data_IF_693473894221
#
_entry.id   IF_693473894221
#
_cell.length_a   1.000
_cell.length_b   1.000
_cell.length_c   1.000
_cell.angle_alpha   90.00
_cell.angle_beta   90.00
_cell.angle_gamma   90.00
#
_symmetry.space_group_name_H-M   'P 1'
#
loop_
_entity.id
_entity.type
_entity.pdbx_description
1 polymer ?
#
# COMPACT_ATOMS: atom_id res chain seq x y z
N UNK A 1 -16.96 4.93 1.31
CA UNK A 1 -15.41 4.36 1.14
C UNK A 1 -15.00 4.56 0.19
N UNK A 2 -13.64 5.43 0.35
CA UNK A 2 -13.28 6.00 -1.17
C UNK A 2 -11.92 4.79 -1.37
N UNK A 3 -12.02 4.39 -2.54
CA UNK A 3 -10.29 3.27 -3.26
C UNK A 3 -9.25 4.04 -3.26
N UNK A 4 -8.31 3.52 -2.82
CA UNK A 4 -7.12 4.50 -2.61
C UNK A 4 -6.09 3.54 -3.50
N UNK A 5 -5.17 3.85 -4.18
CA UNK A 5 -3.69 3.23 -5.28
C UNK A 5 -2.78 4.29 -4.52
N UNK A 6 -2.05 3.41 -4.27
CA UNK A 6 -0.56 3.96 -3.75
C UNK A 6 0.25 3.42 -4.73
N UNK A 7 0.53 4.45 -5.77
CA UNK A 7 1.72 4.44 -7.20
C UNK A 7 3.38 4.48 -6.62
N UNK A 8 3.82 3.42 -6.12
CA UNK A 8 5.50 3.61 -5.43
C UNK A 8 5.24 3.06 -3.69
N UNK A 9 5.38 1.93 -3.75
CA UNK A 9 5.74 1.29 -2.51
C UNK A 9 6.90 1.77 -2.03
N UNK A 10 7.87 2.86 -1.98
CA UNK A 10 8.80 3.19 -1.17
C UNK A 10 8.32 3.58 0.55
N UNK A 11 9.50 4.37 0.55
CA UNK A 11 9.34 4.97 1.82
C UNK A 11 8.34 5.95 2.51
N UNK A 12 7.82 6.66 1.49
CA UNK A 12 6.26 7.68 2.10
C UNK A 12 5.58 6.87 1.74
N UNK A 13 5.59 5.69 0.14
CA UNK A 13 4.25 4.97 0.16
C UNK A 13 3.63 4.26 1.19
N UNK A 14 4.26 3.31 1.39
CA UNK A 14 4.40 1.93 2.44
C UNK A 14 3.40 2.74 3.83
N UNK A 15 4.20 4.15 4.41
CA UNK A 15 3.60 4.86 5.66
C UNK A 15 2.15 5.79 5.21
N UNK A 16 2.53 5.75 3.98
CA UNK A 16 0.76 6.31 3.57
C UNK A 16 -0.42 5.48 3.39
N UNK A 17 0.16 4.13 2.97
CA UNK A 17 -0.47 3.01 2.90
C UNK A 17 -1.42 2.54 4.48
N UNK A 18 0.09 2.48 5.30
CA UNK A 18 -0.57 2.11 7.01
C UNK A 18 -1.61 3.44 7.44
N UNK A 19 -1.01 4.62 7.15
CA UNK A 19 -1.83 5.85 6.99
C UNK A 19 -3.58 5.88 6.67
N UNK A 20 -4.05 4.85 5.43
CA UNK A 20 -5.19 4.84 4.57
C UNK A 20 -6.01 4.10 5.34
N UNK A 21 -5.21 3.02 5.84
CA UNK A 21 -6.05 2.11 6.91
C UNK A 21 -6.37 2.38 7.53
N UNK A 22 -6.45 3.57 8.48
CA UNK A 22 -6.73 3.67 9.70
C UNK A 22 -7.52 4.97 9.68
N UNK A 23 -8.32 5.06 8.20
CA UNK A 23 -9.57 5.73 7.69
C UNK A 23 -10.54 5.15 7.93
N UNK A 24 -11.11 6.13 8.24
CA UNK A 24 -12.61 4.95 8.55
C UNK A 24 -13.67 4.96 7.25
N UNK A 25 -13.21 6.25 6.40
CA UNK A 25 -14.06 6.71 5.08
C UNK A 25 -12.89 6.24 3.85
N UNK A 26 -11.94 5.08 3.91
CA UNK A 26 -11.23 4.79 2.82
C UNK A 26 -10.81 3.29 3.14
N UNK A 27 -10.38 2.99 1.68
CA UNK A 27 -9.56 1.55 1.53
C UNK A 27 -8.47 1.58 0.75
N UNK A 28 -7.14 0.54 0.80
CA UNK A 28 -6.79 0.57 -0.22
C UNK A 28 -7.04 -0.40 -1.20
N UNK A 29 -7.11 -0.09 -2.61
CA UNK A 29 -7.21 -0.61 -3.61
C UNK A 29 -6.15 -1.52 -4.19
N UNK A 30 -4.86 -0.81 -4.03
CA UNK A 30 -3.53 -2.10 -4.20
C UNK A 30 -2.10 -0.66 -4.17
N UNK A 31 -1.55 -1.58 -4.04
CA UNK A 31 0.34 -0.28 -4.35
C UNK A 31 1.17 -1.07 -4.84
N UNK A 32 1.80 -0.32 -5.96
CA UNK A 32 2.44 -1.03 -7.02
C UNK A 32 4.18 -0.42 -6.36
N UNK A 33 4.77 -1.15 -6.77
CA UNK A 33 6.39 -1.43 -6.96
C UNK A 33 6.79 -2.07 -8.03
N UNK A 34 8.25 -1.09 -8.53
CA UNK A 34 9.24 -1.56 -9.29
C UNK A 34 9.80 -2.60 -9.31
N UNK A 35 10.01 -2.81 -8.38
CA UNK A 35 11.17 -3.97 -8.11
C UNK A 35 11.24 -5.17 -7.01
N UNK A 36 10.73 -6.30 -7.03
CA UNK A 36 10.37 -7.54 -6.31
C UNK A 36 11.43 -7.72 -5.20
N UNK A 37 11.75 -6.26 -4.31
CA UNK A 37 12.09 -6.68 -3.37
C UNK A 37 11.99 -7.28 -1.78
N UNK A 38 12.62 -7.11 -0.54
CA UNK A 38 12.10 -7.37 0.54
C UNK A 38 10.60 -6.54 0.79
N UNK A 39 10.55 -5.05 0.42
CA UNK A 39 9.31 -4.12 0.74
C UNK A 39 8.35 -5.05 -0.25
N UNK A 40 8.00 -5.15 -1.50
CA UNK A 40 7.35 -5.74 -2.00
C UNK A 40 6.68 -6.92 -1.24
N UNK A 41 7.45 -8.25 -0.89
CA UNK A 41 7.33 -8.99 -0.13
C UNK A 41 6.39 -8.64 1.06
N UNK A 42 6.82 -8.13 1.94
CA UNK A 42 6.10 -7.45 3.21
C UNK A 42 4.71 -6.34 2.51
N UNK A 43 4.89 -5.89 1.40
CA UNK A 43 3.30 -5.46 0.91
C UNK A 43 2.33 -7.01 0.89
N UNK A 44 2.67 -7.62 -0.07
CA UNK A 44 1.81 -8.61 -0.03
C UNK A 44 1.52 -9.46 1.56
N UNK A 45 2.40 -9.51 2.26
CA UNK A 45 2.17 -9.79 3.45
C UNK A 45 0.83 -9.34 4.36
N UNK A 46 1.24 -7.72 4.30
CA UNK A 46 0.28 -7.10 4.82
C UNK A 46 -0.94 -7.06 3.87
N UNK A 47 -1.24 -8.01 3.35
CA UNK A 47 -2.40 -8.45 2.72
C UNK A 47 -2.57 -7.00 1.26
N UNK A 48 -1.92 -6.60 1.08
CA UNK A 48 -1.80 -5.44 0.11
C UNK A 48 -1.90 -6.00 -1.56
N UNK A 49 -3.12 -5.60 -2.66
CA UNK A 49 -2.73 -6.00 -3.75
C UNK A 49 -1.66 -5.45 -4.39
N UNK A 50 -0.49 -6.10 -4.80
CA UNK A 50 1.04 -5.54 -5.15
C UNK A 50 1.00 -5.99 -6.71
#
# INVERSE_FOLDING_TARGET
MKNIGINGYGTIGKRVADAVTLQDDMKIAGVTKRTPDYEAKAAVEKGYDL
#
